data_IF_450327787999
#
_entry.id   IF_450327787999
#
_cell.length_a   1.000
_cell.length_b   1.000
_cell.length_c   1.000
_cell.angle_alpha   90.00
_cell.angle_beta   90.00
_cell.angle_gamma   90.00
#
_symmetry.space_group_name_H-M   'P 1'
#
loop_
_entity.id
_entity.type
_entity.pdbx_description
1 polymer ?
#
# COMPACT_ATOMS: atom_id res chain seq x y z
N UNK A 1 -6.38 0.60 -4.55
CA UNK A 1 -6.91 -0.70 -5.34
C UNK A 1 -6.79 -1.60 -4.86
N UNK A 2 -7.66 -2.72 -5.32
CA UNK A 2 -8.55 -4.22 -4.61
C UNK A 2 -8.58 -4.91 -5.42
N UNK A 3 -7.73 -6.23 -5.15
CA UNK A 3 -7.87 -7.52 -5.70
C UNK A 3 -8.33 -8.67 -5.35
N UNK A 4 -8.84 -9.54 -5.46
CA UNK A 4 -9.68 -11.09 -5.35
C UNK A 4 -8.68 -12.28 -4.84
N UNK A 5 -7.45 -12.15 -4.44
CA UNK A 5 -6.86 -12.66 -3.91
C UNK A 5 -6.98 -13.60 -2.61
N UNK A 6 -5.72 -14.09 -2.08
CA UNK A 6 -6.00 -14.52 -0.77
C UNK A 6 -6.02 -13.28 0.20
N UNK A 7 -5.53 -12.17 -0.07
CA UNK A 7 -4.75 -11.33 1.01
C UNK A 7 -4.09 -11.50 1.84
N UNK A 8 -3.56 -10.29 3.01
CA UNK A 8 -2.69 -10.18 3.51
C UNK A 8 -2.70 -11.42 4.70
N UNK A 9 -1.76 -11.68 5.54
CA UNK A 9 -2.22 -12.42 7.15
C UNK A 9 -1.79 -11.62 7.56
N UNK A 10 -2.30 -11.44 9.10
CA UNK A 10 -2.17 -10.41 10.37
C UNK A 10 -1.06 -10.00 10.27
N UNK A 11 0.01 -11.26 10.37
CA UNK A 11 1.66 -10.77 10.07
C UNK A 11 2.18 -9.99 9.38
N UNK A 12 1.80 -10.13 7.80
CA UNK A 12 2.08 -9.66 7.09
C UNK A 12 1.74 -8.38 7.05
N UNK A 13 0.32 -8.18 6.93
CA UNK A 13 -0.14 -6.68 6.74
C UNK A 13 0.56 -5.27 7.57
N UNK A 14 1.01 -6.18 9.01
CA UNK A 14 1.24 -5.28 9.88
C UNK A 14 2.81 -4.77 9.17
N UNK A 15 3.56 -5.45 8.29
CA UNK A 15 4.61 -5.57 8.20
C UNK A 15 4.86 -5.18 6.61
N UNK A 16 3.77 -4.68 5.67
CA UNK A 16 4.05 -5.08 4.37
C UNK A 16 4.74 -3.86 4.11
N UNK A 17 4.58 -2.91 4.49
CA UNK A 17 5.74 -1.83 4.03
C UNK A 17 7.07 -1.82 4.60
N UNK A 18 7.60 -2.65 5.55
CA UNK A 18 8.88 -2.56 5.43
C UNK A 18 9.69 -3.57 4.64
N UNK A 19 10.96 -2.87 3.85
CA UNK A 19 11.85 -3.49 3.40
C UNK A 19 12.24 -4.84 3.33
N UNK A 20 12.27 -5.53 1.88
CA UNK A 20 12.58 -7.00 2.03
C UNK A 20 11.53 -8.31 2.57
N UNK A 21 10.31 -7.71 2.78
CA UNK A 21 9.18 -8.08 3.26
C UNK A 21 8.18 -9.17 1.96
N UNK A 22 8.53 -10.42 1.89
CA UNK A 22 7.69 -11.06 0.78
C UNK A 22 7.91 -12.44 1.08
N UNK A 23 6.41 -12.95 0.43
CA UNK A 23 6.17 -14.43 0.55
C UNK A 23 6.54 -14.63 -0.92
N UNK A 24 7.05 -14.07 -2.24
CA UNK A 24 7.09 -14.49 -3.03
C UNK A 24 8.97 -14.92 -3.52
N UNK A 25 8.85 -16.31 -3.86
CA UNK A 25 10.10 -16.84 -3.77
C UNK A 25 10.98 -16.00 -5.14
N UNK A 26 10.38 -15.27 -5.85
CA UNK A 26 11.67 -14.28 -6.95
C UNK A 26 10.62 -12.87 -6.38
N UNK A 27 10.62 -12.42 -5.55
CA UNK A 27 10.39 -10.86 -5.35
C UNK A 27 11.30 -10.42 -4.18
N UNK A 28 11.47 -9.71 -4.48
CA UNK A 28 12.57 -8.12 -3.58
C UNK A 28 12.27 -8.02 -2.60
N UNK A 29 10.91 -7.78 -2.31
CA UNK A 29 10.17 -6.57 -1.11
C UNK A 29 10.32 -5.71 -0.98
N UNK A 30 10.75 -5.07 -2.33
CA UNK A 30 11.14 -3.32 -2.03
C UNK A 30 10.18 -2.47 -3.04
N UNK A 31 9.08 -3.17 -3.57
CA UNK A 31 7.75 -2.48 -4.50
C UNK A 31 7.02 -1.58 -2.95
N UNK A 32 6.41 -1.61 -2.22
CA UNK A 32 5.75 -1.60 -1.62
C UNK A 32 6.33 -0.27 -0.53
N UNK A 33 7.20 -0.96 0.05
CA UNK A 33 8.56 0.66 0.87
C UNK A 33 8.66 1.52 0.06
N UNK A 34 8.91 1.35 -1.64
CA UNK A 34 8.94 2.45 -2.35
C UNK A 34 8.12 3.42 -2.36
N UNK A 35 7.09 2.73 -2.72
CA UNK A 35 5.02 3.31 -2.81
C UNK A 35 4.98 4.31 -1.63
N UNK A 36 5.15 3.61 -0.41
CA UNK A 36 5.27 4.54 0.91
C UNK A 36 6.22 5.72 1.16
N UNK A 37 7.22 5.66 0.58
CA UNK A 37 8.11 7.05 0.46
C UNK A 37 7.63 7.66 -0.18
N UNK A 38 7.34 7.22 -1.81
CA UNK A 38 7.02 8.08 -2.76
C UNK A 38 5.46 9.18 -2.21
N UNK A 39 4.75 8.17 -1.23
CA UNK A 39 3.73 8.59 -1.32
C UNK A 39 3.80 9.85 0.21
N UNK A 40 4.51 9.58 1.14
CA UNK A 40 4.87 10.45 2.22
C UNK A 40 5.71 11.53 1.95
N UNK A 41 6.37 11.31 0.91
CA UNK A 41 6.90 12.65 0.49
C UNK A 41 6.21 13.62 -0.46
N UNK A 42 4.67 12.80 -1.05
CA UNK A 42 3.52 13.48 -1.76
C UNK A 42 3.23 14.50 -0.59
N UNK A 43 3.15 14.30 0.47
CA UNK A 43 2.17 14.69 2.07
C UNK A 43 1.15 13.55 2.08
N UNK A 44 1.05 12.55 1.43
CA UNK A 44 0.11 11.35 1.21
C UNK A 44 -0.10 10.40 2.55
N UNK A 45 -0.80 9.62 2.14
CA UNK A 45 -1.15 8.44 3.33
C UNK A 45 -0.95 7.45 2.76
N UNK A 46 -0.93 6.12 2.65
CA UNK A 46 -0.98 4.89 2.31
C UNK A 46 -1.39 3.66 3.54
N UNK A 47 -1.96 2.93 3.18
CA UNK A 47 -2.52 1.55 4.46
C UNK A 47 -2.92 0.84 3.29
N UNK A 48 -2.92 -0.33 3.79
CA UNK A 48 -3.23 -1.79 3.42
C UNK A 48 -3.92 -2.78 4.13
N UNK A 49 -5.48 -3.20 3.03
CA UNK A 49 -6.13 -4.10 4.37
C UNK A 49 -6.61 -4.96 3.79
N UNK A 50 -7.27 -6.22 3.85
CA UNK A 50 -8.03 -7.05 3.53
C UNK A 50 -9.45 -6.68 3.45
N UNK A 51 -9.91 -6.85 2.02
CA UNK A 51 -11.27 -6.44 1.44
C UNK A 51 -12.34 -7.57 2.26
N UNK A 52 -13.58 -6.74 2.89
CA UNK A 52 -14.52 -7.92 3.61
C UNK A 52 -15.34 -8.98 2.50
N UNK A 53 -15.21 -8.92 1.15
CA UNK A 53 -15.03 -9.66 -0.55
C UNK A 53 -14.10 -10.63 -0.49
N UNK A 54 -12.49 -10.76 0.17
CA UNK A 54 -11.63 -11.06 0.07
C UNK A 54 -10.90 -10.62 -0.63
N UNK A 55 -9.05 -11.02 -0.56
CA UNK A 55 -8.13 -10.31 -1.12
C UNK A 55 -7.78 -8.96 -0.80
N UNK A 56 -6.68 -8.28 -1.15
CA UNK A 56 -5.76 -7.41 -0.66
C UNK A 56 -6.67 -6.19 -1.38
N UNK A 57 -5.95 -5.08 -0.39
CA UNK A 57 -6.88 -3.35 -0.69
C UNK A 57 -5.56 -2.36 -0.37
N UNK A 58 -4.72 -1.67 -1.25
CA UNK A 58 -4.08 -0.68 -1.49
C UNK A 58 -4.78 0.50 -1.04
N UNK A 59 -4.59 0.83 -0.45
CA UNK A 59 -5.81 2.93 -0.50
C UNK A 59 -4.57 3.78 -0.59
N UNK A 60 -4.15 4.59 -1.22
CA UNK A 60 -3.26 5.79 -1.13
C UNK A 60 -4.48 7.34 -1.33
N UNK A 61 -4.62 7.98 -0.49
CA UNK A 61 -4.98 9.32 -0.15
C UNK A 61 -3.35 10.57 -0.13
N UNK A 62 -3.88 11.33 -1.22
CA UNK A 62 -2.71 12.79 -0.86
C UNK A 62 -3.72 13.50 -1.29
N UNK A 63 -2.92 14.59 -0.64
CA UNK A 63 -3.59 16.37 -0.54
C UNK A 63 -4.22 16.37 -1.83
N UNK A 64 -5.28 16.98 -1.96
CA UNK A 64 -5.88 17.69 -3.28
C UNK A 64 -5.40 19.09 -2.93
N UNK A 65 -4.51 19.94 -4.09
CA UNK A 65 -4.27 21.08 -3.91
C UNK A 65 -5.24 21.89 -4.67
N UNK A 66 -5.36 22.80 -3.74
CA UNK A 66 -6.90 23.64 -4.27
C UNK A 66 -6.20 24.30 -5.01
N UNK A 67 -7.38 24.05 -6.46
CA UNK A 67 -7.04 24.67 -7.28
C UNK A 67 -7.11 25.96 -7.21
N UNK A 68 -6.35 27.10 -7.49
CA UNK A 68 -7.09 28.69 -8.05
C UNK A 68 -8.45 28.27 -8.28
N UNK A 69 -9.60 28.67 -8.32
CA UNK A 69 -10.27 29.26 -8.95
C UNK A 69 -10.38 30.63 -9.25
N UNK A 70 -9.68 31.05 -9.91
CA UNK A 70 -9.51 32.50 -10.39
C UNK A 70 -10.75 32.91 -11.20
#
# INVERSE_FOLDING_TARGET
>A
VSDNGQGFSEQMIARVFEPYITTKSKGTGLGLPIVKKIVEEHHGHIRAFNSVAGGATIEIRLPMRKGNRG
#
